data_IF_363579586742
#
_entry.id   IF_363579586742
#
_cell.length_a   1.000
_cell.length_b   1.000
_cell.length_c   1.000
_cell.angle_alpha   90.00
_cell.angle_beta   90.00
_cell.angle_gamma   90.00
#
_symmetry.space_group_name_H-M   'P 1'
#
loop_
_entity.id
_entity.type
_entity.pdbx_description
1 polymer ?
#
# COMPACT_ATOMS: atom_id res chain seq x y z
N UNK A 1 1.62 3.01 -26.94
CA UNK A 1 1.55 1.47 -27.26
C UNK A 1 0.82 0.65 -26.05
N UNK A 2 0.02 0.05 -26.87
CA UNK A 2 -0.82 -1.15 -25.72
C UNK A 2 0.15 -2.09 -25.52
N UNK A 3 -0.07 -2.46 -24.21
CA UNK A 3 0.98 -3.19 -23.57
C UNK A 3 -0.63 -4.60 -23.27
N UNK A 4 0.07 -5.67 -23.28
CA UNK A 4 -0.35 -6.96 -23.26
C UNK A 4 0.11 -7.86 -22.59
N UNK A 5 -1.04 -8.00 -21.61
CA UNK A 5 -0.39 -8.75 -20.11
C UNK A 5 -0.73 -10.14 -20.48
N UNK A 6 0.21 -11.24 -20.55
CA UNK A 6 -0.19 -12.95 -20.58
C UNK A 6 -0.09 -13.43 -19.30
N UNK A 7 -1.24 -13.97 -18.80
CA UNK A 7 -1.65 -14.53 -17.80
C UNK A 7 -1.02 -16.36 -17.55
N UNK A 8 -0.72 -16.98 -17.03
CA UNK A 8 -1.04 -18.34 -16.62
C UNK A 8 -2.37 -18.25 -16.82
N UNK A 9 -3.10 -19.87 -16.33
CA UNK A 9 -4.58 -20.15 -16.57
C UNK A 9 -4.88 -19.86 -15.53
N UNK A 10 -3.87 -20.02 -13.92
CA UNK A 10 -4.37 -19.72 -12.68
C UNK A 10 -4.12 -18.74 -12.59
N UNK A 11 -3.44 -17.94 -12.98
CA UNK A 11 -3.19 -16.10 -12.37
C UNK A 11 -4.59 -15.89 -12.90
N UNK A 12 -5.20 -16.41 -14.65
CA UNK A 12 -6.46 -15.68 -15.10
C UNK A 12 -7.28 -16.31 -14.45
N UNK A 13 -7.78 -17.38 -13.66
CA UNK A 13 -8.69 -17.84 -12.59
C UNK A 13 -8.50 -17.22 -11.59
N UNK A 14 -7.34 -16.86 -10.83
CA UNK A 14 -7.58 -16.16 -10.08
C UNK A 14 -7.69 -14.45 -10.19
N UNK A 15 -7.70 -13.46 -10.94
CA UNK A 15 -8.17 -12.62 -11.12
C UNK A 15 -9.77 -12.59 -11.74
N UNK A 16 -9.99 -13.43 -12.44
CA UNK A 16 -11.21 -13.67 -13.02
C UNK A 16 -12.13 -13.79 -11.52
N UNK A 17 -12.14 -14.56 -10.32
CA UNK A 17 -12.74 -14.65 -8.39
C UNK A 17 -12.36 -13.27 -8.41
N UNK A 18 -11.32 -12.60 -8.17
CA UNK A 18 -11.54 -11.49 -7.69
C UNK A 18 -12.47 -10.17 -8.27
N UNK A 19 -12.12 -10.18 -9.70
CA UNK A 19 -13.32 -9.39 -10.43
C UNK A 19 -14.60 -9.49 -10.07
N UNK A 20 -14.69 -11.03 -9.69
CA UNK A 20 -16.19 -10.91 -9.65
C UNK A 20 -16.79 -10.87 -7.92
N UNK A 21 -15.66 -10.94 -6.96
CA UNK A 21 -15.51 -10.40 -5.46
C UNK A 21 -16.05 -8.82 -5.47
N UNK A 22 -14.96 -8.74 -6.14
CA UNK A 22 -14.91 -6.96 -6.34
C UNK A 22 -16.24 -6.17 -6.81
N UNK A 23 -17.37 -7.02 -7.73
CA UNK A 23 -17.74 -5.96 -8.85
C UNK A 23 -16.63 -5.16 -9.36
N UNK A 24 -15.82 -5.36 -9.78
CA UNK A 24 -14.67 -4.44 -10.84
C UNK A 24 -14.65 -5.19 -11.93
N UNK A 25 -13.81 -4.34 -13.11
CA UNK A 25 -13.08 -5.13 -14.39
C UNK A 25 -12.19 -5.70 -13.62
N UNK A 26 -11.21 -6.87 -14.43
CA UNK A 26 -10.03 -6.88 -14.26
C UNK A 26 -8.67 -6.12 -14.89
N UNK A 27 -9.64 -5.42 -15.65
CA UNK A 27 -8.51 -4.16 -16.10
C UNK A 27 -7.96 -3.28 -15.30
N UNK A 28 -9.07 -2.85 -14.84
CA UNK A 28 -9.39 -1.88 -13.34
C UNK A 28 -8.13 -2.62 -11.96
N UNK A 29 -8.32 -3.73 -11.71
CA UNK A 29 -7.77 -4.41 -10.86
C UNK A 29 -6.41 -5.10 -10.82
N UNK A 30 -5.82 -4.95 -12.43
CA UNK A 30 -4.54 -4.58 -12.44
C UNK A 30 -3.75 -3.21 -12.44
N UNK A 31 -4.50 -2.73 -13.18
CA UNK A 31 -4.00 -1.37 -13.20
C UNK A 31 -3.86 -0.55 -12.00
N UNK A 32 -5.01 -1.34 -10.90
CA UNK A 32 -4.85 -0.72 -9.42
C UNK A 32 -3.36 -1.46 -8.69
N UNK A 33 -3.38 -2.24 -8.76
CA UNK A 33 -2.47 -3.20 -8.48
C UNK A 33 -0.99 -3.09 -8.96
N UNK A 34 -0.62 -2.11 -9.85
CA UNK A 34 0.03 -1.74 -10.86
C UNK A 34 0.77 -0.62 -10.10
N UNK A 35 -0.18 0.20 -10.28
CA UNK A 35 -0.17 1.71 -9.21
C UNK A 35 0.45 1.25 -7.75
N UNK A 36 -0.28 0.41 -6.90
CA UNK A 36 0.14 0.15 -5.69
C UNK A 36 1.84 -0.24 -5.59
N UNK A 37 2.21 -1.36 -6.38
CA UNK A 37 3.43 -1.42 -7.02
C UNK A 37 4.81 -0.86 -6.69
N UNK A 38 4.53 0.33 -7.93
CA UNK A 38 5.06 1.16 -8.09
C UNK A 38 5.28 2.46 -7.41
N UNK A 39 4.25 2.76 -6.59
CA UNK A 39 4.13 3.62 -5.54
C UNK A 39 5.06 2.90 -4.21
N UNK A 40 4.72 1.65 -3.82
CA UNK A 40 5.29 0.81 -2.95
C UNK A 40 7.06 0.84 -3.27
N UNK A 41 7.61 0.43 -4.22
CA UNK A 41 8.95 0.66 -4.79
C UNK A 41 9.47 2.14 -5.00
N UNK A 42 8.40 3.07 -5.01
CA UNK A 42 9.13 4.75 -5.10
C UNK A 42 10.16 4.96 -4.55
N UNK A 43 11.34 4.93 -5.11
CA UNK A 43 12.67 5.84 -4.57
C UNK A 43 12.33 7.24 -4.95
N UNK A 44 12.52 8.10 -3.74
CA UNK A 44 12.93 9.49 -3.82
C UNK A 44 14.67 9.61 -3.98
N UNK A 45 14.86 10.60 -5.01
CA UNK A 45 15.94 10.80 -5.34
C UNK A 45 17.11 11.92 -4.07
N UNK A 46 15.98 12.57 -3.79
CA UNK A 46 15.89 13.55 -2.29
C UNK A 46 14.80 13.56 -1.64
N UNK A 47 15.13 13.52 -0.40
CA UNK A 47 14.06 13.44 0.71
C UNK A 47 12.84 14.11 0.57
N UNK A 48 11.44 13.62 0.42
CA UNK A 48 10.43 14.21 0.42
C UNK A 48 10.16 15.29 1.34
N UNK A 49 10.81 15.34 2.92
CA UNK A 49 10.97 16.54 3.60
C UNK A 49 11.79 16.42 4.33
N UNK A 50 12.78 17.59 4.34
CA UNK A 50 14.20 17.65 5.14
C UNK A 50 14.03 17.90 6.68
N UNK A 51 15.16 17.71 7.20
CA UNK A 51 14.86 17.54 8.33
C UNK A 51 14.04 19.04 9.26
N UNK A 52 14.33 19.87 8.69
CA UNK A 52 13.79 21.38 9.63
C UNK A 52 12.26 20.76 9.07
N UNK A 53 11.92 20.20 8.67
CA UNK A 53 10.23 19.55 8.09
C UNK A 53 9.62 18.93 8.29
N UNK A 54 10.56 17.95 9.15
CA UNK A 54 10.29 16.86 9.81
C UNK A 54 9.95 16.81 11.30
N UNK A 55 8.94 16.49 12.07
CA UNK A 55 8.71 16.32 13.67
C UNK A 55 8.86 15.39 14.01
N UNK A 56 10.37 15.33 14.97
CA UNK A 56 10.98 14.36 15.86
C UNK A 56 9.57 13.23 16.44
N UNK A 57 9.49 12.45 16.17
CA UNK A 57 8.32 11.64 16.81
C UNK A 57 9.23 10.89 18.71
N UNK A 58 9.75 11.34 19.02
CA UNK A 58 10.62 10.57 19.92
C UNK A 58 11.21 9.65 20.26
N UNK A 59 11.73 9.17 19.03
CA UNK A 59 12.14 8.03 18.46
C UNK A 59 11.58 6.56 18.53
N UNK A 60 11.56 5.23 18.18
CA UNK A 60 10.72 4.18 17.80
C UNK A 60 9.55 4.11 19.04
N UNK A 61 8.71 4.00 18.72
CA UNK A 61 7.34 3.82 19.75
C UNK A 61 7.54 2.35 20.56
N UNK A 62 7.49 2.58 21.63
CA UNK A 62 7.89 1.16 22.43
C UNK A 62 6.73 0.36 22.48
N UNK A 63 6.52 -0.55 23.20
CA UNK A 63 5.33 -1.31 23.65
C UNK A 63 4.85 -0.39 24.52
N UNK A 64 5.08 0.27 25.77
CA UNK A 64 4.86 1.02 26.40
C UNK A 64 4.22 2.15 26.31
N UNK A 65 4.46 2.97 25.53
CA UNK A 65 4.12 4.32 24.85
C UNK A 65 2.74 3.41 24.24
N UNK A 66 2.22 2.33 23.69
CA UNK A 66 0.98 1.77 23.06
C UNK A 66 0.02 1.53 24.09
N UNK A 67 0.62 0.96 25.17
CA UNK A 67 0.08 0.60 26.27
C UNK A 67 -0.90 1.95 27.29
N UNK A 68 0.04 2.66 27.45
CA UNK A 68 -0.39 4.22 27.91
C UNK A 68 -1.41 4.66 26.73
N UNK A 69 -0.91 4.72 25.53
CA UNK A 69 -2.01 5.64 24.47
C UNK A 69 -3.32 4.99 24.58
N UNK A 70 -3.53 3.38 24.89
CA UNK A 70 -4.69 2.73 24.79
C UNK A 70 -5.92 3.21 26.45
N UNK A 71 -5.03 2.93 27.27
CA UNK A 71 -5.32 3.62 28.63
C UNK A 71 -5.81 4.75 28.61
N UNK A 72 -5.23 5.89 28.44
CA UNK A 72 -5.90 7.31 27.73
C UNK A 72 -7.16 7.48 27.31
N UNK A 73 -7.41 6.27 26.30
CA UNK A 73 -8.72 5.91 25.71
C UNK A 73 -9.51 5.76 26.13
N UNK A 74 -9.54 5.59 27.53
CA UNK A 74 -10.60 4.39 28.12
C UNK A 74 -11.39 5.24 28.89
N UNK A 75 -10.79 6.69 29.38
CA UNK A 75 -11.28 7.89 30.55
C UNK A 75 -12.20 8.38 29.77
#
# INVERSE_FOLDING_TARGET
MAWTMRLSEDEEGQLTRQAMTEGRSKQEITRDALRMYLDRNRTWDEPFLTDEETFDLGGPVTKDDIRESMRQRSA
#
